data_IF_653663054109
#
_entry.id   IF_653663054109
#
_cell.length_a   1.000
_cell.length_b   1.000
_cell.length_c   1.000
_cell.angle_alpha   90.00
_cell.angle_beta   90.00
_cell.angle_gamma   90.00
#
_symmetry.space_group_name_H-M   'P 1'
#
loop_
_entity.id
_entity.type
_entity.pdbx_description
1 polymer ?
#
# COMPACT_ATOMS: atom_id res chain seq x y z
N UNK A 1 0.96 8.54 -11.47
CA UNK A 1 0.24 7.14 -11.81
C UNK A 1 1.51 6.11 -12.26
N UNK A 2 2.38 5.05 -12.20
CA UNK A 2 3.28 4.32 -13.22
C UNK A 2 2.65 4.10 -14.31
N UNK A 3 3.14 3.57 -15.78
CA UNK A 3 2.48 2.98 -16.56
C UNK A 3 2.49 1.43 -16.36
N UNK A 4 3.24 0.67 -15.53
CA UNK A 4 3.01 -0.41 -15.28
C UNK A 4 1.93 -0.91 -14.26
N UNK A 5 1.85 0.09 -13.33
CA UNK A 5 0.17 -0.19 -12.32
C UNK A 5 -1.30 -0.02 -13.50
N UNK A 6 -1.24 0.79 -14.29
CA UNK A 6 -2.02 0.57 -15.56
C UNK A 6 -2.59 -0.76 -16.06
N UNK A 7 -1.44 -1.45 -15.90
CA UNK A 7 -1.77 -3.25 -16.70
C UNK A 7 -2.30 -4.15 -15.98
N UNK A 8 -2.47 -4.01 -14.48
CA UNK A 8 -2.39 -4.56 -12.95
C UNK A 8 -4.40 -4.22 -12.75
N UNK A 9 -4.83 -5.40 -11.96
CA UNK A 9 -5.88 -5.42 -11.67
C UNK A 9 -6.04 -6.12 -10.32
N UNK A 10 -6.88 -5.73 -9.87
CA UNK A 10 -7.44 -6.90 -8.10
C UNK A 10 -7.00 -8.03 -8.50
N UNK A 11 -6.64 -9.27 -9.35
CA UNK A 11 -6.17 -10.34 -9.45
C UNK A 11 -5.10 -10.16 -10.35
N UNK A 12 -3.82 -10.28 -10.17
CA UNK A 12 -2.92 -10.14 -10.99
C UNK A 12 -1.76 -11.55 -10.75
N UNK A 13 -1.10 -12.00 -11.34
CA UNK A 13 0.05 -13.22 -11.57
C UNK A 13 1.29 -12.60 -11.81
N UNK A 14 2.79 -12.56 -11.11
CA UNK A 14 3.33 -12.56 -11.12
C UNK A 14 4.40 -13.07 -12.25
N UNK A 15 5.65 -12.31 -12.45
CA UNK A 15 6.58 -13.21 -13.59
C UNK A 15 7.48 -14.71 -12.94
N UNK A 16 6.90 -14.65 -11.39
CA UNK A 16 7.30 -15.78 -10.84
C UNK A 16 6.51 -16.70 -10.83
N UNK A 17 5.13 -16.62 -11.08
CA UNK A 17 3.50 -17.54 -10.80
C UNK A 17 2.61 -17.23 -9.36
N UNK A 18 2.96 -16.29 -8.71
CA UNK A 18 2.52 -15.96 -7.63
C UNK A 18 1.73 -14.70 -7.71
N UNK A 19 0.02 -15.77 -7.40
CA UNK A 19 -1.24 -14.63 -7.48
C UNK A 19 -0.91 -13.63 -6.59
N UNK A 20 -1.11 -12.04 -7.05
CA UNK A 20 -1.09 -11.02 -5.87
C UNK A 20 -2.38 -10.65 -5.96
N UNK A 21 -3.23 -10.20 -4.79
CA UNK A 21 -4.93 -9.68 -4.48
C UNK A 21 -4.10 -8.43 -4.09
N UNK A 22 -4.89 -7.41 -4.77
CA UNK A 22 -4.94 -6.26 -4.10
C UNK A 22 -6.83 -5.49 -3.84
N UNK A 23 -7.03 -5.37 -3.32
CA UNK A 23 -8.83 -5.18 -2.69
C UNK A 23 -9.33 -4.20 -3.01
N UNK A 24 -8.39 -3.32 -3.11
CA UNK A 24 -8.20 -1.39 -3.16
C UNK A 24 -7.63 -0.99 -4.06
N UNK A 25 -7.59 -1.87 -5.06
CA UNK A 25 -6.72 -1.61 -6.06
C UNK A 25 -7.53 0.13 -6.72
N UNK A 26 -8.98 0.00 -7.21
CA UNK A 26 -9.24 1.17 -7.43
C UNK A 26 -9.97 2.48 -6.49
N UNK A 27 -9.63 2.16 -5.17
CA UNK A 27 -9.85 2.83 -4.29
C UNK A 27 -9.23 4.20 -4.32
N UNK A 28 -9.42 5.19 -3.86
CA UNK A 28 -9.04 6.24 -3.73
C UNK A 28 -8.15 6.90 -2.70
N UNK A 29 -7.96 7.68 -2.11
CA UNK A 29 -7.27 7.99 -0.97
C UNK A 29 -8.01 8.33 0.09
N UNK A 30 -9.17 8.95 -0.67
CA UNK A 30 -10.16 9.79 0.36
C UNK A 30 -11.23 8.43 0.57
N UNK A 31 -11.61 7.42 -0.61
CA UNK A 31 -12.08 6.49 0.24
C UNK A 31 -11.29 5.53 0.91
N UNK A 32 -10.75 5.46 1.26
CA UNK A 32 -9.52 5.00 2.44
C UNK A 32 -9.65 5.43 3.78
N UNK A 33 -9.67 6.75 3.93
CA UNK A 33 -10.12 7.61 4.93
C UNK A 33 -11.26 7.68 5.44
N UNK A 34 -12.47 7.49 4.31
CA UNK A 34 -13.68 7.64 5.08
C UNK A 34 -13.85 5.98 5.38
N UNK A 35 -13.19 4.74 5.05
CA UNK A 35 -13.24 4.03 5.58
C UNK A 35 -13.11 3.57 7.17
N UNK A 36 -11.91 4.27 7.12
CA UNK A 36 -10.99 4.46 8.52
C UNK A 36 -11.91 5.15 9.00
N UNK A 37 -12.36 6.03 8.97
CA UNK A 37 -13.06 7.31 10.31
C UNK A 37 -14.13 6.21 10.64
N UNK A 38 -15.48 5.82 9.62
CA UNK A 38 -16.35 4.92 10.10
C UNK A 38 -16.10 3.91 10.39
N UNK A 39 -15.37 3.30 10.41
CA UNK A 39 -14.95 2.00 11.38
C UNK A 39 -13.77 2.53 12.40
N UNK A 40 -13.54 3.54 12.92
CA UNK A 40 -12.99 3.83 14.07
C UNK A 40 -11.26 3.42 14.02
N UNK A 41 -10.43 3.14 12.91
CA UNK A 41 -9.38 1.95 12.95
C UNK A 41 -8.42 3.26 13.34
N UNK A 42 -7.19 2.82 13.71
CA UNK A 42 -6.18 3.69 14.18
C UNK A 42 -5.08 3.70 13.12
N UNK A 43 -4.89 5.09 13.06
CA UNK A 43 -3.69 5.13 11.84
C UNK A 43 -2.27 5.00 12.70
N UNK A 44 -1.65 4.52 11.67
CA UNK A 44 0.32 5.08 11.40
C UNK A 44 0.70 5.70 12.07
N UNK A 45 0.14 7.25 11.61
CA UNK A 45 0.64 8.64 11.83
C UNK A 45 1.07 8.67 13.50
N UNK A 46 0.46 7.95 14.31
CA UNK A 46 0.98 8.75 15.85
C UNK A 46 1.63 7.81 16.08
N UNK A 47 2.52 6.48 15.39
CA UNK A 47 4.08 6.54 16.76
C UNK A 47 5.34 6.88 15.86
N UNK A 48 6.49 7.11 15.90
CA UNK A 48 7.65 7.07 15.59
C UNK A 48 8.33 5.88 15.79
N UNK A 49 8.79 5.46 14.33
CA UNK A 49 9.30 4.47 14.32
C UNK A 49 10.74 5.01 14.29
N UNK A 50 12.19 4.29 15.22
CA UNK A 50 13.41 4.73 15.49
C UNK A 50 14.30 4.08 14.42
N UNK A 51 13.88 3.13 13.79
CA UNK A 51 14.37 2.62 12.62
C UNK A 51 13.94 3.11 11.43
N UNK A 52 13.14 4.28 11.37
CA UNK A 52 13.15 4.16 10.18
C UNK A 52 14.15 6.55 10.22
N UNK A 53 15.14 6.09 9.48
CA UNK A 53 15.67 7.26 9.25
C UNK A 53 14.75 8.59 8.61
N UNK A 54 13.90 8.29 7.81
CA UNK A 54 13.11 9.61 7.32
C UNK A 54 11.62 9.37 7.62
N UNK A 55 10.85 9.99 8.32
CA UNK A 55 9.46 10.05 8.03
C UNK A 55 8.96 9.75 7.14
N UNK A 56 8.06 9.09 7.17
CA UNK A 56 7.32 8.70 5.44
C UNK A 56 7.73 7.25 5.12
N UNK A 57 9.51 7.03 4.87
CA UNK A 57 9.98 5.56 4.76
C UNK A 57 9.06 4.69 4.72
N UNK A 58 8.93 4.04 3.55
CA UNK A 58 7.68 2.99 3.54
C UNK A 58 8.49 1.70 4.74
N UNK A 59 8.00 0.79 5.16
CA UNK A 59 8.81 -0.23 6.07
C UNK A 59 8.82 -1.23 4.79
N UNK A 60 9.81 -1.83 4.38
CA UNK A 60 10.13 -3.56 3.47
C UNK A 60 11.55 -3.63 3.30
N UNK A 61 11.68 -4.98 3.06
CA UNK A 61 13.04 -5.24 2.55
C UNK A 61 13.13 -4.56 1.09
N UNK A 62 13.83 -3.44 1.04
CA UNK A 62 14.31 -2.22 -0.36
C UNK A 62 15.18 -3.84 -0.23
N UNK A 63 15.07 -4.64 -1.49
CA UNK A 63 16.08 -5.28 -2.45
C UNK A 63 16.45 -4.24 -3.35
N UNK A 64 17.45 -3.78 -3.09
CA UNK A 64 18.58 -3.02 -3.81
C UNK A 64 18.51 -3.57 -4.95
N UNK A 65 17.23 -3.72 -6.09
CA UNK A 65 17.18 -3.73 -7.55
C UNK A 65 17.06 -2.14 -8.61
#
# INVERSE_FOLDING_TARGET
ETEHRKTLDIVSLDARGIIKVAPLFYWSEEQVEDYMEQHQLPSCRHYFDPTKVQDGRECGLHTAA
#
